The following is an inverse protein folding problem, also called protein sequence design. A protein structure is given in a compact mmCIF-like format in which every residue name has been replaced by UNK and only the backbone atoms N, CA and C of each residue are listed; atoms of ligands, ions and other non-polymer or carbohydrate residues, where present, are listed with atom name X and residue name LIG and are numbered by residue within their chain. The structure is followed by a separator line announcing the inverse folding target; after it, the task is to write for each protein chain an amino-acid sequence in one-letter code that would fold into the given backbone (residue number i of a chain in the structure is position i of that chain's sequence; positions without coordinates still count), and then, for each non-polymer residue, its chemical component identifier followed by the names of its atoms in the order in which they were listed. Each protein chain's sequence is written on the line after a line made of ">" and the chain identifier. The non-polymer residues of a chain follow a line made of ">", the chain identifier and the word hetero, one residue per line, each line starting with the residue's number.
data_IF_742941486395
#
_entry.id   IF_742941486395
#
_cell.length_a   1.000
_cell.length_b   1.000
_cell.length_c   1.000
_cell.angle_alpha   90.00
_cell.angle_beta   90.00
_cell.angle_gamma   90.00
#
_symmetry.space_group_name_H-M   'P 1'
#
loop_
_entity.id
_entity.type
_entity.pdbx_description
1 polymer ?
#
# COMPACT_ATOMS: atom_id res chain seq x y z
N UNK A 1 1.63 13.23 45.92
CA UNK A 1 2.94 13.16 45.56
C UNK A 1 3.10 12.13 44.78
N UNK A 2 2.47 12.02 43.65
CA UNK A 2 3.52 12.80 42.65
C UNK A 2 4.41 11.97 42.07
N UNK A 3 3.74 10.59 41.46
CA UNK A 3 4.37 10.06 40.52
C UNK A 3 4.68 10.11 39.13
N UNK A 4 5.62 11.01 38.86
CA UNK A 4 6.00 11.26 36.99
C UNK A 4 6.15 10.33 36.87
N UNK A 5 5.61 10.04 35.65
CA UNK A 5 5.62 9.04 34.46
C UNK A 5 6.66 9.78 33.45
N UNK A 6 7.64 9.60 33.39
CA UNK A 6 8.56 9.81 32.23
C UNK A 6 8.02 9.30 30.99
N UNK A 7 7.29 9.74 30.29
CA UNK A 7 6.90 9.47 28.65
C UNK A 7 7.95 9.59 28.09
N UNK A 8 8.66 7.96 27.94
CA UNK A 8 9.56 7.57 27.14
C UNK A 8 8.84 7.76 25.79
N UNK A 9 9.22 9.38 25.25
CA UNK A 9 8.69 9.28 23.96
C UNK A 9 10.10 8.19 22.86
N UNK A 10 9.32 7.30 22.09
CA UNK A 10 10.00 6.56 21.30
C UNK A 10 10.26 6.88 20.39
N UNK A 11 11.46 8.15 20.60
CA UNK A 11 12.03 8.98 19.73
C UNK A 11 13.38 8.11 19.14
N UNK A 12 13.22 6.68 18.77
CA UNK A 12 14.18 5.91 18.27
C UNK A 12 13.47 6.20 16.68
N UNK A 13 14.53 6.97 15.76
CA UNK A 13 14.22 7.39 14.72
C UNK A 13 14.69 6.26 13.98
N UNK A 14 14.23 5.45 12.80
CA UNK A 14 14.71 4.13 12.27
C UNK A 14 16.02 4.24 11.46
N UNK A 15 17.30 4.23 12.25
CA UNK A 15 18.41 4.63 11.83
C UNK A 15 19.30 5.77 12.76
N UNK A 16 19.15 5.80 14.05
CA UNK A 16 19.61 6.68 14.71
C UNK A 16 21.25 6.33 14.80
N UNK A 17 22.31 6.44 14.71
CA UNK A 17 23.66 5.37 14.96
C UNK A 17 23.86 4.99 16.52
N UNK A 18 24.37 3.73 16.59
CA UNK A 18 24.21 3.16 18.16
C UNK A 18 25.48 3.28 18.21
N UNK A 19 26.82 2.94 17.64
CA UNK A 19 27.94 3.14 18.31
C UNK A 19 28.85 5.09 17.23
N UNK A 20 29.97 5.25 18.24
CA UNK A 20 30.51 6.15 17.66
C UNK A 20 30.78 6.48 16.43
N UNK A 21 31.51 4.74 16.22
CA UNK A 21 32.10 5.20 14.47
C UNK A 21 30.50 4.66 13.51
N UNK A 22 29.58 4.31 13.78
CA UNK A 22 28.46 4.64 13.28
C UNK A 22 27.68 5.94 12.89
N UNK A 23 28.15 6.58 13.98
CA UNK A 23 27.91 8.31 13.75
C UNK A 23 29.21 9.27 13.02
N UNK A 24 30.09 8.90 13.21
CA UNK A 24 31.12 9.19 12.70
C UNK A 24 31.17 9.04 10.61
N UNK A 25 30.93 7.81 10.36
CA UNK A 25 30.29 7.97 9.13
C UNK A 25 29.25 8.06 8.93
N UNK A 26 27.86 8.02 9.69
CA UNK A 26 26.49 8.99 8.83
C UNK A 26 27.12 10.33 8.54
N UNK A 27 27.43 10.88 9.76
CA UNK A 27 28.22 12.74 9.49
C UNK A 27 29.22 12.40 8.50
N UNK A 28 29.83 11.69 8.06
CA UNK A 28 30.95 11.68 6.49
C UNK A 28 30.02 11.66 5.49
N UNK A 29 29.41 10.95 5.59
CA UNK A 29 28.14 10.17 4.50
C UNK A 29 27.23 11.59 3.78
N UNK A 30 26.78 12.49 5.39
CA UNK A 30 25.74 13.16 5.19
C UNK A 30 26.79 15.14 4.95
N UNK A 31 27.73 14.75 5.19
CA UNK A 31 28.97 16.04 4.81
C UNK A 31 29.17 15.38 3.07
N UNK A 32 29.22 14.63 2.83
CA UNK A 32 29.58 14.11 1.15
C UNK A 32 28.35 14.79 0.73
N UNK A 33 27.10 14.20 1.02
CA UNK A 33 26.13 14.94 0.31
C UNK A 33 26.17 16.28 0.13
N UNK A 34 26.17 17.25 1.29
CA UNK A 34 25.85 18.20 1.31
C UNK A 34 26.79 18.93 0.97
N UNK A 35 28.08 18.72 0.64
CA UNK A 35 29.02 18.98 -0.48
C UNK A 35 29.27 18.78 -2.11
N UNK A 36 28.39 17.83 -2.12
CA UNK A 36 27.72 17.44 -4.04
C UNK A 36 28.71 16.41 -4.09
N UNK A 37 29.80 16.27 -3.49
CA UNK A 37 30.73 14.91 -3.08
C UNK A 37 30.24 13.75 -3.48
N UNK A 38 29.03 13.42 -3.12
CA UNK A 38 27.59 12.28 -3.61
C UNK A 38 26.50 12.39 -3.98
N UNK A 39 26.16 12.29 -4.69
CA UNK A 39 25.35 12.23 -5.78
C UNK A 39 24.15 11.41 -5.06
N UNK A 40 22.97 12.30 -4.68
CA UNK A 40 21.98 11.25 -3.85
C UNK A 40 20.89 10.40 -4.45
N UNK A 41 21.24 10.13 -6.12
CA UNK A 41 20.48 9.49 -6.64
C UNK A 41 21.21 8.10 -6.88
N UNK A 42 22.88 8.32 -7.21
CA UNK A 42 23.76 7.23 -7.15
C UNK A 42 23.50 6.41 -5.63
N UNK A 43 23.67 7.34 -4.84
CA UNK A 43 23.77 6.87 -3.27
C UNK A 43 22.54 6.20 -3.08
N UNK A 44 21.62 6.18 -3.82
CA UNK A 44 20.04 5.47 -3.63
C UNK A 44 19.84 4.21 -4.61
N UNK A 45 20.17 4.60 -5.48
CA UNK A 45 21.01 3.45 -7.02
C UNK A 45 20.72 2.13 -6.55
N UNK A 46 19.61 0.97 -6.26
CA UNK A 46 19.46 -0.12 -6.18
C UNK A 46 20.21 -1.28 -7.51
N UNK A 47 20.74 -1.80 -7.46
CA UNK A 47 20.17 -3.25 -8.98
C UNK A 47 18.99 -3.92 -8.63
N UNK A 48 18.08 -4.12 -9.69
CA UNK A 48 16.89 -4.57 -9.86
C UNK A 48 17.20 -6.14 -8.94
N UNK A 49 16.06 -6.38 -8.56
CA UNK A 49 16.24 -7.60 -7.31
C UNK A 49 17.50 -7.95 -6.14
N UNK A 50 18.00 -6.71 -5.88
CA UNK A 50 18.46 -7.12 -4.58
C UNK A 50 17.72 -6.38 -3.54
N UNK A 51 16.84 -6.80 -2.90
CA UNK A 51 15.74 -6.44 -1.59
C UNK A 51 16.52 -6.59 -0.89
N UNK A 52 18.05 -6.51 -0.20
CA UNK A 52 18.15 -6.68 0.73
C UNK A 52 18.96 -4.98 0.92
N UNK A 53 19.62 -4.99 -0.19
CA UNK A 53 20.22 -3.75 -0.50
C UNK A 53 19.16 -2.74 -0.57
N UNK A 54 18.04 -2.28 -1.46
CA UNK A 54 16.86 -1.85 -1.11
C UNK A 54 16.56 -1.60 0.19
N UNK A 55 16.22 -2.46 1.08
CA UNK A 55 15.45 -2.12 2.31
C UNK A 55 16.63 -1.51 3.10
N UNK A 56 17.90 -1.74 2.59
CA UNK A 56 18.60 -1.12 3.87
C UNK A 56 19.19 0.61 3.36
N UNK A 57 18.89 0.54 2.14
CA UNK A 57 18.66 2.25 1.51
C UNK A 57 17.77 2.93 1.43
N UNK A 58 16.53 2.32 1.90
CA UNK A 58 15.20 2.53 2.20
C UNK A 58 15.42 3.19 3.78
N UNK A 59 15.59 2.11 4.34
CA UNK A 59 16.13 2.80 5.88
C UNK A 59 17.31 4.14 5.99
N UNK A 60 18.59 4.07 5.17
CA UNK A 60 19.36 5.09 4.91
C UNK A 60 18.44 6.41 4.92
N UNK A 61 17.77 6.14 3.47
CA UNK A 61 16.55 7.44 3.53
C UNK A 61 15.81 8.11 4.38
N UNK A 62 14.66 6.80 4.86
CA UNK A 62 14.37 7.39 6.33
C UNK A 62 14.89 7.88 7.15
N UNK A 63 16.29 7.62 7.64
CA UNK A 63 17.27 8.78 8.44
C UNK A 63 17.49 9.92 7.73
N UNK A 64 17.90 9.97 7.09
CA UNK A 64 18.07 11.26 5.72
C UNK A 64 17.12 12.12 6.01
N UNK A 65 15.46 11.85 5.80
CA UNK A 65 14.17 12.79 5.87
C UNK A 65 14.57 12.85 7.05
N UNK A 66 15.15 12.55 8.30
CA UNK A 66 14.81 13.37 9.77
C UNK A 66 15.79 14.30 9.71
N UNK A 67 17.29 14.63 9.35
CA UNK A 67 17.73 15.55 9.44
C UNK A 67 17.47 16.64 8.36
N UNK A 68 17.06 18.21 8.50
CA UNK A 68 17.02 18.98 8.54
C UNK A 68 17.40 19.75 7.20
N UNK A 69 18.91 19.23 7.26
CA UNK A 69 19.84 20.27 6.39
C UNK A 69 19.60 19.31 4.95
N UNK A 70 19.74 17.50 5.17
CA UNK A 70 19.11 16.77 3.72
C UNK A 70 18.15 17.22 3.19
N UNK A 71 16.77 17.56 3.82
CA UNK A 71 15.77 17.85 3.59
C UNK A 71 15.52 19.61 2.39
N UNK A 72 16.84 20.08 2.96
CA UNK A 72 16.69 21.65 2.15
C UNK A 72 17.30 21.06 0.63
N UNK A 73 18.34 20.00 0.76
CA UNK A 73 19.11 19.75 -0.56
C UNK A 73 17.98 19.12 -1.48
N UNK A 74 16.74 18.22 -1.01
CA UNK A 74 16.04 17.30 -1.58
C UNK A 74 15.13 18.37 -1.91
N UNK A 75 14.46 19.26 -1.11
CA UNK A 75 13.51 20.41 -1.66
C UNK A 75 14.35 20.92 -2.93
N UNK A 76 15.09 21.62 -2.83
CA UNK A 76 16.26 22.43 -3.56
C UNK A 76 16.43 21.10 -5.11
N UNK A 77 16.73 20.23 -4.74
CA UNK A 77 16.57 19.02 -6.16
C UNK A 77 15.77 19.23 -6.91
N UNK A 78 14.83 18.91 -5.85
CA UNK A 78 13.02 18.46 -6.47
C UNK A 78 12.48 19.83 -7.11
N UNK A 79 13.06 20.93 -6.69
CA UNK A 79 12.51 22.26 -7.29
C UNK A 79 13.03 22.52 -8.88
N UNK A 80 14.39 21.87 -8.68
CA UNK A 80 15.40 21.82 -10.02
C UNK A 80 15.00 21.36 -11.35
N UNK A 81 14.70 19.90 -10.76
CA UNK A 81 14.22 18.76 -11.55
C UNK A 81 12.89 19.34 -12.31
N UNK A 82 11.69 20.17 -11.19
CA UNK A 82 10.42 20.46 -11.88
C UNK A 82 10.30 21.37 -12.59
N UNK A 83 11.34 22.52 -12.26
CA UNK A 83 11.77 23.67 -13.47
C UNK A 83 12.31 23.08 -14.94
N UNK A 84 12.91 22.22 -14.86
CA UNK A 84 13.87 21.63 -15.70
C UNK A 84 12.78 20.41 -16.36
N UNK A 85 11.88 20.04 -15.77
CA UNK A 85 10.83 19.61 -17.03
C UNK A 85 9.97 19.99 -17.06
N UNK A 86 9.63 21.35 -17.06
CA UNK A 86 8.56 22.40 -17.54
C UNK A 86 7.29 21.91 -16.37
N UNK A 87 7.34 21.34 -15.29
CA UNK A 87 6.60 20.80 -14.18
C UNK A 87 5.82 21.68 -13.79
N UNK A 88 4.63 22.26 -14.19
CA UNK A 88 3.93 23.68 -13.13
C UNK A 88 3.22 22.90 -12.31
N UNK A 89 3.35 22.54 -10.99
CA UNK A 89 2.22 21.72 -10.26
C UNK A 89 1.10 23.07 -9.90
N UNK A 90 -0.10 22.58 -10.58
CA UNK A 90 -1.28 23.31 -10.15
C UNK A 90 -1.77 22.87 -8.88
N UNK A 91 -1.28 23.96 -7.83
CA UNK A 91 -1.95 23.60 -6.33
C UNK A 91 -3.31 23.68 -6.14
N UNK A 92 -4.01 24.55 -6.91
CA UNK A 92 -5.47 24.82 -6.83
C UNK A 92 -6.24 23.35 -7.24
N UNK A 93 -5.55 22.84 -8.17
CA UNK A 93 -6.16 21.28 -8.74
C UNK A 93 -5.72 20.43 -7.76
N UNK A 94 -4.58 20.31 -7.53
CA UNK A 94 -4.54 19.16 -6.66
C UNK A 94 -5.66 19.07 -5.34
N UNK A 95 -5.69 20.78 -4.41
CA UNK A 95 -6.02 20.69 -3.87
C UNK A 95 -7.64 20.77 -3.55
N UNK A 96 -8.30 20.49 -4.50
CA UNK A 96 -9.96 20.39 -5.38
C UNK A 96 -9.99 19.15 -5.38
N UNK A 97 -8.79 18.37 -6.34
CA UNK A 97 -9.27 16.78 -6.60
C UNK A 97 -9.03 16.23 -4.89
N UNK A 98 -7.70 16.81 -4.32
CA UNK A 98 -8.03 16.41 -2.86
C UNK A 98 -9.32 16.47 -2.16
N UNK A 99 -9.73 17.39 -2.18
CA UNK A 99 -11.24 18.07 -1.30
C UNK A 99 -12.20 17.68 -1.56
N UNK A 100 -11.81 17.27 -2.88
CA UNK A 100 -13.53 16.26 -3.86
C UNK A 100 -13.34 15.05 -3.02
N UNK A 101 -12.19 14.57 -2.80
CA UNK A 101 -12.33 13.04 -2.24
C UNK A 101 -12.66 12.73 -0.43
N UNK A 102 -12.42 13.80 -0.17
CA UNK A 102 -12.89 14.33 1.96
C UNK A 102 -11.06 13.85 2.16
N UNK A 103 -10.64 13.77 1.65
CA UNK A 103 -9.37 13.41 1.62
C UNK A 103 -8.30 13.82 3.12
N UNK A 104 -8.38 14.24 3.17
CA UNK A 104 -7.82 15.24 4.55
C UNK A 104 -8.27 14.33 6.23
N UNK A 105 -9.76 14.17 5.93
CA UNK A 105 -10.39 13.68 7.03
C UNK A 105 -10.48 12.13 6.70
N UNK A 106 -10.14 11.44 5.87
CA UNK A 106 -9.99 10.12 5.69
C UNK A 106 -8.62 9.78 6.03
N UNK A 107 -7.60 11.14 5.70
CA UNK A 107 -6.04 10.29 5.43
C UNK A 107 -5.78 10.35 7.16
N UNK A 108 -6.34 11.14 8.18
CA UNK A 108 -6.35 11.25 9.34
C UNK A 108 -6.73 9.83 10.13
N UNK A 109 -8.22 8.96 9.44
CA UNK A 109 -8.63 8.29 10.41
C UNK A 109 -7.36 7.05 9.64
N UNK A 110 -7.06 6.92 8.07
CA UNK A 110 -6.09 6.32 8.12
C UNK A 110 -4.53 6.34 8.56
N UNK A 111 -4.06 7.35 9.05
CA UNK A 111 -3.12 7.48 9.76
C UNK A 111 -3.11 7.13 11.06
N UNK A 112 -4.55 7.19 11.74
CA UNK A 112 -4.93 6.46 13.66
C UNK A 112 -5.15 5.09 13.39
N UNK A 113 -5.49 4.50 12.10
CA UNK A 113 -5.81 3.17 11.66
C UNK A 113 -4.36 2.22 11.16
N UNK A 114 -3.42 2.86 10.62
CA UNK A 114 -2.02 2.13 10.39
C UNK A 114 -1.15 2.66 11.83
N UNK A 115 -0.94 3.54 12.78
CA UNK A 115 -0.83 3.56 13.72
C UNK A 115 -1.57 2.53 14.65
N UNK A 116 -2.66 2.08 14.68
CA UNK A 116 -3.32 1.13 15.95
C UNK A 116 -3.27 -0.37 14.90
N UNK A 117 -2.20 -0.54 13.58
CA UNK A 117 -2.19 -1.57 13.06
C UNK A 117 -0.46 -2.17 13.79
N UNK A 118 0.32 -0.50 13.75
CA UNK A 118 1.53 -0.75 13.94
C UNK A 118 2.03 -0.67 15.74
N UNK A 119 0.93 -0.18 16.34
CA UNK A 119 1.15 -0.73 17.76
C UNK A 119 0.33 -1.79 18.17
N UNK A 120 1.16 -2.35 18.45
CA UNK A 120 0.51 -3.56 19.68
C UNK A 120 0.18 -4.91 18.76
N UNK A 121 0.57 -4.61 17.74
CA UNK A 121 0.07 -5.95 16.35
C UNK A 121 2.02 -7.03 16.50
N UNK A 122 1.81 -7.92 16.54
CA UNK A 122 3.28 -8.57 16.39
C UNK A 122 3.73 -8.69 14.87
N UNK A 123 4.80 -8.73 14.32
CA UNK A 123 5.39 -8.59 13.22
C UNK A 123 4.55 -9.98 12.21
N UNK A 124 4.22 -9.79 11.06
CA UNK A 124 3.52 -10.65 9.89
C UNK A 124 4.83 -11.75 10.00
N UNK A 125 6.06 -11.36 9.93
CA UNK A 125 7.20 -12.30 9.40
C UNK A 125 8.19 -13.03 11.01
N UNK A 126 7.99 -13.66 10.91
CA UNK A 126 8.53 -14.38 12.08
C UNK A 126 10.00 -14.92 11.84
N UNK A 127 10.93 -14.83 10.63
CA UNK A 127 12.21 -15.17 10.10
C UNK A 127 13.04 -14.55 11.16
N UNK A 128 13.70 -14.94 11.80
CA UNK A 128 15.54 -14.87 12.61
C UNK A 128 16.10 -14.17 11.42
N UNK A 129 16.26 -14.35 10.24
CA UNK A 129 17.54 -13.50 9.64
C UNK A 129 16.72 -13.20 8.42
N UNK A 130 17.27 -11.75 7.32
CA UNK A 130 16.84 -10.88 6.07
C UNK A 130 16.08 -12.12 4.68
N UNK A 131 16.85 -13.32 5.01
CA UNK A 131 16.25 -14.14 4.07
C UNK A 131 14.85 -14.86 4.15
N UNK A 132 15.02 -15.56 5.19
CA UNK A 132 13.54 -16.22 6.56
C UNK A 132 12.70 -15.18 6.03
N UNK A 133 13.10 -13.60 6.51
CA UNK A 133 12.20 -12.56 6.51
C UNK A 133 11.43 -12.39 5.11
N UNK A 134 12.16 -12.57 3.73
CA UNK A 134 12.18 -11.89 2.58
C UNK A 134 11.06 -12.93 1.88
N UNK A 135 11.22 -14.41 2.05
CA UNK A 135 11.10 -15.77 1.58
C UNK A 135 9.14 -15.89 2.29
N UNK A 136 9.28 -15.56 3.23
CA UNK A 136 8.01 -15.60 4.37
C UNK A 136 6.82 -14.16 3.61
N UNK A 137 7.51 -12.89 3.46
CA UNK A 137 6.70 -11.72 2.50
C UNK A 137 6.45 -12.52 1.28
N UNK A 138 7.42 -13.07 0.33
CA UNK A 138 7.14 -13.15 -0.95
C UNK A 138 5.92 -14.21 -0.99
N UNK A 139 6.02 -15.18 -0.16
CA UNK A 139 4.92 -16.45 -0.45
C UNK A 139 3.43 -16.17 0.27
N UNK A 140 3.65 -14.87 1.32
CA UNK A 140 2.25 -13.99 1.94
C UNK A 140 1.80 -13.30 0.46
N UNK A 141 2.69 -12.65 -0.34
CA UNK A 141 2.00 -11.47 -1.30
C UNK A 141 1.73 -12.43 -2.76
N UNK A 142 2.53 -13.55 -2.41
CA UNK A 142 2.03 -14.25 -3.69
C UNK A 142 0.93 -15.30 -3.66
N UNK A 143 0.33 -15.74 -2.20
CA UNK A 143 -0.94 -16.03 -1.95
C UNK A 143 -2.02 -15.09 -2.52
N UNK A 144 -2.04 -13.77 -2.27
CA UNK A 144 -2.77 -12.80 -2.84
C UNK A 144 -2.89 -12.79 -4.14
N UNK A 145 -1.74 -12.77 -5.22
CA UNK A 145 -1.73 -12.62 -6.34
C UNK A 145 -2.44 -13.92 -6.94
N UNK A 146 -2.15 -15.14 -6.40
CA UNK A 146 -2.58 -16.22 -7.00
C UNK A 146 -4.64 -16.36 -6.34
N UNK A 147 -4.73 -15.61 -5.52
CA UNK A 147 -6.39 -15.28 -5.40
C UNK A 147 -6.89 -14.81 -5.92
N UNK A 148 -6.32 -13.58 -6.84
CA UNK A 148 -6.70 -12.92 -7.88
C UNK A 148 -6.63 -12.95 -8.87
N UNK A 149 -5.78 -13.96 -9.34
CA UNK A 149 -5.24 -14.22 -10.81
C UNK A 149 -6.71 -15.40 -11.02
N UNK A 150 -6.82 -15.87 -9.91
CA UNK A 150 -7.84 -17.03 -10.01
C UNK A 150 -9.51 -15.99 -9.81
N UNK A 151 -10.03 -14.89 -9.24
CA UNK A 151 -10.66 -14.40 -9.33
C UNK A 151 -11.08 -13.82 -10.93
N UNK A 152 -9.74 -13.64 -11.93
CA UNK A 152 -9.41 -13.02 -12.87
C UNK A 152 -9.79 -14.28 -13.83
N UNK A 153 -9.46 -15.32 -13.71
CA UNK A 153 -10.41 -16.31 -14.33
C UNK A 153 -11.34 -16.65 -14.63
N UNK A 154 -11.79 -16.89 -13.25
CA UNK A 154 -13.74 -17.01 -13.12
C UNK A 154 -14.63 -15.68 -13.52
N UNK A 155 -13.78 -14.49 -13.60
CA UNK A 155 -14.54 -13.42 -14.58
C UNK A 155 -14.52 -14.02 -15.46
N UNK A 156 -13.55 -14.51 -16.48
CA UNK A 156 -13.51 -14.68 -17.92
C UNK A 156 -14.17 -16.14 -17.84
N UNK A 157 -14.45 -16.80 -17.30
CA UNK A 157 -15.61 -17.98 -17.10
C UNK A 157 -16.66 -17.47 -17.08
N UNK A 158 -16.82 -16.37 -16.68
CA UNK A 158 -18.34 -15.77 -16.57
C UNK A 158 -19.10 -16.59 -15.30
N UNK A 159 -18.26 -16.47 -14.17
CA UNK A 159 -18.47 -16.99 -13.08
C UNK A 159 -18.43 -15.66 -12.02
N UNK A 160 -19.46 -14.46 -11.93
CA UNK A 160 -19.21 -13.55 -11.53
C UNK A 160 -19.08 -13.23 -10.43
N UNK A 161 -20.15 -14.40 -9.42
CA UNK A 161 -20.10 -13.97 -8.26
C UNK A 161 -18.64 -14.43 -7.62
N UNK A 162 -18.48 -15.84 -7.99
CA UNK A 162 -16.96 -16.00 -7.70
C UNK A 162 -16.19 -15.29 -7.76
N UNK A 163 -16.11 -14.59 -8.59
CA UNK A 163 -15.21 -13.76 -9.36
C UNK A 163 -14.53 -12.55 -8.10
N UNK A 164 -16.14 -12.00 -7.85
CA UNK A 164 -16.47 -11.13 -6.74
C UNK A 164 -15.90 -10.98 -5.65
N UNK A 165 -16.11 -12.43 -5.26
CA UNK A 165 -15.73 -12.97 -3.73
C UNK A 165 -14.25 -13.05 -3.81
N UNK A 166 -13.64 -13.34 -4.39
CA UNK A 166 -11.92 -14.03 -4.67
C UNK A 166 -11.52 -12.51 -4.65
N UNK A 167 -12.21 -11.38 -5.35
CA UNK A 167 -11.19 -10.32 -5.72
C UNK A 167 -11.43 -9.54 -3.86
N UNK A 168 -12.95 -9.62 -3.65
CA UNK A 168 -12.86 -8.81 -2.12
C UNK A 168 -12.13 -9.52 -1.33
N UNK A 169 -12.10 -10.69 -1.40
CA UNK A 169 -10.62 -11.56 -0.27
C UNK A 169 -9.42 -11.22 -0.88
N UNK A 170 -9.08 -11.35 -2.21
CA UNK A 170 -7.60 -9.94 -2.43
C UNK A 170 -7.59 -8.94 -1.97
N UNK A 171 -8.73 -8.31 -2.22
CA UNK A 171 -8.23 -6.52 -1.19
C UNK A 171 -8.77 -6.56 0.26
N UNK A 172 -9.27 -7.66 1.13
CA UNK A 172 -9.02 -7.97 2.61
C UNK A 172 -7.51 -8.25 3.12
N UNK A 173 -7.00 -9.48 1.95
CA UNK A 173 -5.81 -9.96 2.30
C UNK A 173 -4.60 -8.83 1.97
N UNK A 174 -4.58 -7.91 1.00
CA UNK A 174 -4.30 -7.01 0.64
C UNK A 174 -4.10 -5.75 2.03
N UNK A 175 -5.03 -5.71 2.42
CA UNK A 175 -5.31 -4.76 3.47
C UNK A 175 -4.33 -5.35 5.05
N UNK A 176 -4.66 -6.66 5.40
CA UNK A 176 -3.73 -7.15 6.41
C UNK A 176 -2.47 -7.04 5.95
N UNK A 177 -1.99 -7.11 4.89
CA UNK A 177 -0.51 -7.23 4.54
C UNK A 177 0.12 -6.06 4.08
N UNK A 178 -0.74 -5.01 4.63
CA UNK A 178 -0.04 -3.62 3.89
C UNK A 178 0.93 -3.11 5.37
N UNK A 179 1.12 -3.77 6.45
CA UNK A 179 2.14 -3.79 7.45
C UNK A 179 3.71 -4.41 6.87
N UNK A 180 3.66 -5.76 6.04
CA UNK A 180 4.53 -6.60 5.42
C UNK A 180 6.03 -5.67 5.10
N UNK A 181 5.95 -4.37 4.56
CA UNK A 181 6.73 -3.52 3.88
C UNK A 181 7.98 -3.39 5.43
N UNK A 182 6.51 -2.36 6.19
CA UNK A 182 7.80 -2.51 7.74
C UNK A 182 8.27 -3.42 8.19
N UNK A 183 7.39 -4.73 8.83
CA UNK A 183 8.04 -5.95 9.17
C UNK A 183 9.43 -6.11 8.47
N UNK A 184 9.41 -6.05 7.35
CA UNK A 184 10.64 -6.09 6.33
C UNK A 184 11.65 -5.14 6.83
N UNK A 185 11.41 -4.15 7.05
CA UNK A 185 12.34 -3.06 7.29
C UNK A 185 13.05 -3.02 8.56
N UNK A 186 12.11 -3.60 9.44
CA UNK A 186 12.49 -4.05 10.76
C UNK A 186 13.02 -5.32 11.21
N UNK A 187 13.35 -6.34 9.99
CA UNK A 187 14.09 -7.90 10.39
C UNK A 187 15.00 -7.77 11.29
N UNK A 188 15.75 -6.99 11.65
CA UNK A 188 17.17 -6.90 12.15
C UNK A 188 16.52 -5.70 14.13
N UNK A 189 15.35 -5.73 13.97
CA UNK A 189 14.90 -5.22 15.27
C UNK A 189 13.72 -6.04 15.60
N UNK A 190 13.57 -6.64 16.91
CA UNK A 190 12.65 -7.34 17.67
C UNK A 190 10.99 -6.71 17.72
N UNK A 191 10.62 -6.20 16.91
CA UNK A 191 9.23 -5.84 17.60
C UNK A 191 8.61 -6.83 18.86
N UNK A 192 8.82 -5.84 19.67
CA UNK A 192 8.34 -6.26 21.31
C UNK A 192 6.38 -7.24 20.88
N UNK A 193 6.65 -8.34 21.03
CA UNK A 193 5.59 -9.31 21.16
C UNK A 193 4.62 -8.66 21.91
N UNK A 194 3.41 -8.08 21.01
CA UNK A 194 2.22 -7.73 21.85
C UNK A 194 2.21 -8.94 22.79
N UNK A 195 1.24 -8.75 24.48
CA UNK A 195 1.03 -10.01 25.20
C UNK A 195 -0.86 -10.26 24.96
N UNK A 196 -1.15 -9.80 23.67
CA UNK A 196 -2.83 -9.35 23.17
C UNK A 196 -2.57 -10.02 21.63
N UNK A 197 -3.93 -11.10 21.55
CA UNK A 197 -4.05 -11.60 19.84
C UNK A 197 -4.52 -9.87 19.11
N UNK A 198 -4.01 -10.36 17.91
CA UNK A 198 -4.49 -8.81 16.97
C UNK A 198 -5.72 -8.97 17.02
N UNK A 199 -6.27 -7.91 16.90
CA UNK A 199 -7.84 -7.74 16.91
C UNK A 199 -8.06 -8.04 15.37
N UNK A 200 -9.32 -8.78 15.68
CA UNK A 200 -9.76 -9.41 14.78
C UNK A 200 -11.11 -8.36 13.98
N UNK A 201 -11.03 -7.30 13.31
CA UNK A 201 -11.45 -6.72 12.51
C UNK A 201 -11.71 -6.42 11.18
N UNK A 202 -12.31 -7.14 10.68
CA UNK A 202 -12.64 -7.42 8.89
C UNK A 202 -12.26 -6.07 8.45
N UNK A 203 -13.39 -5.12 9.12
CA UNK A 203 -13.58 -3.61 8.41
C UNK A 203 -13.00 -3.07 8.33
N UNK A 204 -11.75 -3.12 9.45
CA UNK A 204 -10.65 -2.36 9.32
C UNK A 204 -9.43 -2.20 8.11
N UNK A 205 -9.67 -3.62 8.02
CA UNK A 205 -8.31 -3.74 7.02
C UNK A 205 -9.41 -3.77 5.57
N UNK A 206 -10.19 -4.14 5.12
CA UNK A 206 -11.35 -3.62 4.01
C UNK A 206 -10.91 -1.81 3.70
N UNK A 207 -11.00 -0.95 4.50
CA UNK A 207 -10.65 0.11 4.82
C UNK A 207 -9.42 0.79 4.62
N UNK A 208 -8.43 -0.20 5.38
CA UNK A 208 -7.08 0.32 5.03
C UNK A 208 -7.06 0.04 3.63
N UNK A 209 -7.25 -1.31 3.30
CA UNK A 209 -6.80 -1.75 1.95
C UNK A 209 -7.39 -0.37 0.50
N UNK A 210 -8.54 -0.35 0.62
CA UNK A 210 -9.38 0.77 -0.26
C UNK A 210 -8.55 1.78 0.10
N UNK A 211 -8.52 2.53 0.88
CA UNK A 211 -7.99 3.71 1.79
C UNK A 211 -6.81 4.10 1.23
N UNK A 212 -5.56 3.05 1.51
CA UNK A 212 -4.24 3.10 0.89
C UNK A 212 -4.24 3.23 -0.28
N UNK A 213 -4.37 2.44 -1.31
CA UNK A 213 -4.68 2.60 -2.96
C UNK A 213 -5.47 3.73 -3.26
N UNK A 214 -6.53 4.05 -2.96
CA UNK A 214 -7.36 4.85 -3.78
C UNK A 214 -7.25 6.14 -3.33
N UNK A 215 -6.47 6.82 -2.14
CA UNK A 215 -5.98 8.03 -2.13
C UNK A 215 -4.95 8.20 -2.97
N UNK A 216 -4.13 7.16 -2.97
CA UNK A 216 -2.55 7.42 -3.82
C UNK A 216 -2.83 7.32 -5.35
N UNK A 217 -3.54 6.52 -5.34
CA UNK A 217 -3.30 5.82 -7.21
C UNK A 217 -4.20 6.81 -7.96
N UNK A 218 -3.51 7.64 -8.30
CA UNK A 218 -3.84 8.13 -9.87
C UNK A 218 -4.27 6.91 -11.55
N UNK A 219 -3.93 6.03 -10.96
CA UNK A 219 -4.44 4.86 -12.40
C UNK A 219 -5.76 4.33 -12.12
N UNK A 220 -5.85 4.48 -10.72
CA UNK A 220 -7.21 3.71 -10.23
C UNK A 220 -8.66 4.72 -10.73
N UNK A 221 -7.94 6.21 -11.00
CA UNK A 221 -9.09 7.39 -11.37
C UNK A 221 -9.12 6.85 -12.41
N UNK A 222 -8.71 6.49 -13.77
CA UNK A 222 -8.48 6.82 -14.86
C UNK A 222 -9.19 4.89 -15.54
N UNK A 223 -8.77 4.28 -14.65
CA UNK A 223 -9.55 3.07 -15.25
C UNK A 223 -10.82 2.83 -15.03
N UNK A 224 -11.29 3.15 -13.41
CA UNK A 224 -12.63 3.04 -13.00
C UNK A 224 -13.52 4.34 -12.81
N UNK A 225 -12.52 5.41 -13.02
CA UNK A 225 -13.73 6.69 -12.63
C UNK A 225 -13.82 7.58 -11.52
N UNK A 226 -13.68 8.59 -11.32
CA UNK A 226 -13.53 9.17 -9.45
C UNK A 226 -14.76 8.71 -8.76
N UNK A 227 -16.30 8.67 -9.79
CA UNK A 227 -17.20 8.54 -8.90
C UNK A 227 -17.51 7.20 -8.56
N UNK A 228 -16.60 6.44 -9.16
CA UNK A 228 -16.74 4.86 -8.95
C UNK A 228 -15.35 4.53 -7.35
N UNK A 229 -14.36 5.26 -7.35
CA UNK A 229 -13.70 5.27 -6.83
C UNK A 229 -14.13 5.72 -5.21
N UNK A 230 -15.03 6.78 -5.19
CA UNK A 230 -15.69 7.55 -4.40
C UNK A 230 -16.68 6.14 -3.28
N UNK A 231 -17.48 5.58 -4.34
CA UNK A 231 -18.62 5.14 -3.71
C UNK A 231 -18.00 3.61 -3.18
N UNK A 232 -16.31 3.50 -3.75
CA UNK A 232 -15.71 2.32 -3.21
C UNK A 232 -15.32 2.81 -1.69
N UNK A 233 -15.30 3.94 -1.54
CA UNK A 233 -14.35 4.44 -0.54
C UNK A 233 -15.76 4.29 0.55
N UNK A 234 -16.76 4.67 0.05
CA UNK A 234 -18.30 5.01 0.97
C UNK A 234 -18.71 3.29 1.42
N UNK A 235 -18.64 2.50 0.62
CA UNK A 235 -18.81 0.75 0.64
C UNK A 235 -17.71 0.51 1.31
N UNK A 236 -16.87 0.93 1.95
CA UNK A 236 -15.89 0.65 2.30
C UNK A 236 -15.92 0.53 3.92
N UNK A 237 -16.66 2.23 4.35
CA UNK A 237 -17.01 2.34 5.74
C UNK A 237 -18.27 1.78 6.09
N UNK A 238 -19.28 1.23 4.99
CA UNK A 238 -20.43 1.41 5.84
C UNK A 238 -20.83 -0.37 5.63
N UNK A 239 -20.16 -1.58 5.77
CA UNK A 239 -20.14 -2.59 5.69
C UNK A 239 -20.42 -3.28 4.33
N UNK A 240 -20.65 -2.92 3.39
CA UNK A 240 -21.39 -3.14 2.23
C UNK A 240 -20.41 -4.00 1.58
N UNK A 241 -18.94 -4.20 1.83
CA UNK A 241 -18.23 -5.32 1.55
C UNK A 241 -18.87 -6.95 2.02
N UNK A 242 -18.75 -6.76 2.70
CA UNK A 242 -19.51 -8.07 4.01
C UNK A 242 -21.21 -8.32 3.63
N UNK A 243 -21.50 -7.54 3.32
CA UNK A 243 -23.26 -8.04 2.21
C UNK A 243 -23.11 -8.50 1.00
N UNK A 244 -22.06 -7.67 0.78
CA UNK A 244 -21.94 -8.33 -1.50
C UNK A 244 -21.12 -9.92 -0.98
N UNK A 245 -19.64 -9.72 -0.03
CA UNK A 245 -19.34 -11.29 0.33
C UNK A 245 -20.39 -12.50 0.49
N UNK A 246 -21.81 -12.07 1.43
CA UNK A 246 -22.23 -13.02 0.93
C UNK A 246 -23.75 -13.34 0.33
N UNK A 247 -23.88 -12.24 -0.56
CA UNK A 247 -24.35 -12.40 -1.98
C UNK A 247 -23.69 -12.92 -2.91
N UNK A 248 -22.33 -13.31 -2.90
CA UNK A 248 -21.85 -13.49 -3.93
C UNK A 248 -21.71 -15.17 -3.61
N UNK A 249 -22.23 -15.65 -2.23
CA UNK A 249 -21.95 -17.39 -1.94
C UNK A 249 -23.16 -17.89 -1.17
N UNK A 250 -24.22 -17.17 -0.90
CA UNK A 250 -25.29 -17.54 -0.63
C UNK A 250 -26.90 -17.31 -1.48
N UNK A 251 -27.52 -18.11 -1.40
CA UNK A 251 -29.31 -17.65 -1.56
C UNK A 251 -29.77 -17.20 -0.37
N UNK A 252 -29.99 -16.07 -0.76
CA UNK A 252 -30.35 -14.82 -0.09
C UNK A 252 -32.34 -14.72 -0.51
N UNK A 253 -32.89 -13.78 0.60
CA UNK A 253 -34.69 -13.67 0.39
C UNK A 253 -34.05 -12.19 0.57
N UNK A 254 -34.49 -11.02 -0.87
CA UNK A 254 -34.52 -9.97 -1.23
C UNK A 254 -36.04 -9.34 -1.80
N UNK A 255 -36.67 -8.97 -1.01
CA UNK A 255 -38.08 -8.14 -1.12
C UNK A 255 -38.78 -9.44 -1.70
N UNK A 256 -39.06 -10.58 -0.72
CA UNK A 256 -39.97 -11.34 -0.31
C UNK A 256 -39.11 -12.79 -1.39
N UNK A 257 -38.36 -12.01 -2.26
CA UNK A 257 -38.25 -13.35 -3.78
C UNK A 257 -36.50 -13.84 -3.04
N UNK A 258 -36.53 -15.20 -3.20
CA UNK A 258 -35.42 -16.13 -3.25
C UNK A 258 -34.48 -15.69 -4.56
N UNK A 259 -33.28 -14.93 -4.47
CA UNK A 259 -32.47 -14.87 -5.14
C UNK A 259 -31.23 -15.98 -5.04
N UNK A 260 -30.77 -16.37 -6.07
CA UNK A 260 -29.16 -17.44 -6.28
C UNK A 260 -28.20 -15.92 -6.49
N UNK A 261 -27.03 -16.32 -6.29
CA UNK A 261 -25.61 -15.42 -6.36
C UNK A 261 -25.36 -14.80 -7.79
N UNK A 262 -25.66 -15.86 -8.61
CA UNK A 262 -25.82 -14.97 -10.55
C UNK A 262 -26.70 -14.74 -11.09
N UNK A 263 -27.83 -14.27 -9.95
CA UNK A 263 -28.68 -12.93 -10.46
C UNK A 263 -28.34 -12.05 -9.37
N UNK A 264 -27.43 -12.11 -8.39
CA UNK A 264 -27.33 -10.79 -7.25
C UNK A 264 -25.91 -10.17 -7.61
N UNK A 265 -25.15 -11.07 -7.99
CA UNK A 265 -24.16 -9.94 -8.73
C UNK A 265 -23.79 -10.60 -10.46
N UNK A 266 -23.68 -9.49 -10.82
CA UNK A 266 -23.61 -8.88 -12.37
C UNK A 266 -22.00 -8.83 -13.15
N UNK A 267 -22.00 -9.29 -14.43
CA UNK A 267 -20.51 -9.16 -14.80
C UNK A 267 -19.77 -7.52 -14.65
N UNK A 268 -20.47 -6.38 -14.49
CA UNK A 268 -19.98 -4.93 -14.19
C UNK A 268 -19.59 -4.92 -12.98
N UNK A 269 -20.15 -5.34 -11.99
CA UNK A 269 -19.98 -5.73 -10.38
C UNK A 269 -18.40 -6.71 -10.29
N UNK A 270 -18.43 -7.65 -11.01
CA UNK A 270 -16.96 -8.15 -10.93
C UNK A 270 -15.93 -7.77 -11.50
N UNK A 271 -16.34 -7.13 -13.14
CA UNK A 271 -15.35 -6.36 -13.12
C UNK A 271 -14.85 -4.83 -12.52
N UNK A 272 -15.70 -4.57 -11.71
CA UNK A 272 -15.46 -3.38 -10.76
C UNK A 272 -14.38 -3.79 -9.84
N UNK A 273 -14.80 -4.84 -9.07
CA UNK A 273 -13.91 -5.72 -8.04
C UNK A 273 -12.33 -6.20 -8.59
N UNK A 274 -12.87 -6.71 -9.82
CA UNK A 274 -11.40 -7.84 -9.90
C UNK A 274 -10.37 -6.54 -10.54
N UNK A 275 -10.73 -5.78 -11.31
CA UNK A 275 -9.53 -4.50 -11.73
C UNK A 275 -9.19 -3.89 -10.52
N UNK A 276 -10.27 -3.49 -9.21
CA UNK A 276 -9.58 -2.83 -8.04
C UNK A 276 -8.79 -3.91 -7.42
N UNK A 277 -9.16 -4.79 -7.37
CA UNK A 277 -8.18 -5.60 -6.80
C UNK A 277 -6.56 -5.88 -7.05
N UNK A 278 -6.24 -5.86 -8.22
CA UNK A 278 -5.40 -5.71 -9.32
C UNK A 278 -4.37 -4.39 -8.81
N UNK A 279 -5.43 -3.23 -9.07
CA UNK A 279 -4.92 -1.84 -8.66
C UNK A 279 -4.57 -1.38 -7.18
N UNK A 280 -5.28 -2.54 -6.18
CA UNK A 280 -4.92 -2.46 -4.93
C UNK A 280 -4.04 -3.13 -4.67
N UNK A 281 -3.94 -4.44 -5.06
CA UNK A 281 -2.00 -5.28 -4.99
C UNK A 281 -0.82 -4.70 -5.27
N UNK A 282 -1.01 -4.24 -6.73
CA UNK A 282 0.06 -3.24 -7.55
C UNK A 282 0.45 -2.21 -6.35
N UNK A 283 -0.04 -1.35 -5.87
CA UNK A 283 0.09 0.03 -5.26
C UNK A 283 0.11 -0.10 -3.64
N UNK A 284 -0.54 -1.25 -3.23
CA UNK A 284 -0.05 -1.28 -1.70
C UNK A 284 0.68 -2.48 -1.40
N UNK A 285 1.45 -3.33 -2.38
CA UNK A 285 2.26 -4.87 -1.90
C UNK A 285 3.34 -4.32 -2.73
N UNK A 286 3.26 -3.40 -3.92
CA UNK A 286 4.76 -3.38 -4.56
C UNK A 286 5.84 -2.51 -4.46
N UNK A 287 5.88 -3.20 -2.90
CA UNK A 287 6.92 -1.91 -2.46
C UNK A 287 8.52 -2.18 -3.14
N UNK A 288 8.68 -2.72 -3.64
CA UNK A 288 9.73 -2.33 -4.47
C UNK A 288 9.58 -2.31 -5.72
N UNK A 289 10.31 -1.34 -6.69
CA UNK A 289 10.24 -1.01 -7.76
C UNK A 289 9.76 -1.84 -9.12
N UNK A 290 10.82 -2.88 -8.68
CA UNK A 290 10.56 -3.88 -10.30
C UNK A 290 9.16 -5.08 -9.74
N UNK A 291 8.92 -5.12 -8.65
CA UNK A 291 7.84 -5.92 -7.91
C UNK A 291 6.19 -4.80 -8.39
N UNK A 292 6.53 -3.98 -7.76
CA UNK A 292 5.33 -2.74 -8.39
C UNK A 292 5.42 -2.56 -10.12
N UNK A 293 6.52 -2.45 -10.91
CA UNK A 293 6.14 -2.41 -12.27
C UNK A 293 5.97 -3.89 -12.68
N UNK A 294 5.71 -4.97 -12.52
CA UNK A 294 5.49 -6.13 -12.29
C UNK A 294 4.14 -6.60 -11.98
N UNK A 295 3.60 -6.32 -11.48
CA UNK A 295 2.03 -6.25 -10.42
C UNK A 295 1.69 -5.14 -11.74
N UNK A 296 1.74 -4.20 -11.86
CA UNK A 296 1.23 -2.97 -12.78
C UNK A 296 1.07 -3.65 -14.00
N UNK A 297 2.08 -4.03 -14.66
CA UNK A 297 2.18 -4.90 -15.84
C UNK A 297 0.85 -6.20 -15.83
N UNK A 298 0.86 -6.82 -14.51
CA UNK A 298 -0.24 -7.83 -14.78
C UNK A 298 -1.97 -7.34 -14.74
N UNK A 299 -2.06 -6.29 -13.95
CA UNK A 299 -3.34 -5.48 -14.03
C UNK A 299 -3.77 -4.72 -14.81
N UNK A 300 -2.80 -4.26 -15.92
CA UNK A 300 -3.21 -3.63 -16.96
C UNK A 300 -3.13 -4.59 -18.19
N UNK A 301 -2.46 -6.21 -17.93
CA UNK A 301 -2.75 -6.92 -18.86
C UNK A 301 -4.07 -7.55 -18.92
N UNK A 302 -4.60 -7.63 -17.68
CA UNK A 302 -5.90 -8.18 -17.46
C UNK A 302 -6.80 -7.08 -17.41
N UNK A 303 -6.83 -6.22 -17.37
CA UNK A 303 -7.91 -4.90 -18.23
C UNK A 303 -7.65 -4.81 -19.28
N UNK A 304 -6.97 -4.94 -20.19
CA UNK A 304 -6.66 -5.06 -21.55
C UNK A 304 -8.02 -6.50 -22.01
N UNK A 305 -7.64 -7.41 -21.33
CA UNK A 305 -7.98 -8.71 -21.72
C UNK A 305 -9.71 -8.68 -21.43
N UNK A 306 -9.87 -7.82 -20.50
CA UNK A 306 -11.58 -7.69 -20.33
C UNK A 306 -12.59 -6.26 -21.14
N UNK A 307 -11.55 -5.71 -21.88
CA UNK A 307 -12.18 -4.62 -23.02
C UNK A 307 -11.66 -3.41 -21.94
N UNK A 308 -11.05 -3.07 -21.53
CA UNK A 308 -10.28 -1.63 -20.91
C UNK A 308 -9.54 -1.27 -22.16
N UNK A 309 -10.04 0.09 -22.89
CA UNK A 309 -9.05 0.24 -23.90
C UNK A 309 -7.55 1.25 -23.27
N UNK A 310 -6.90 0.33 -24.46
CA UNK A 310 -5.06 0.07 -23.71
C UNK A 310 -4.59 1.60 -23.58
N UNK A 311 -5.19 3.15 -23.92
CA UNK A 311 -4.65 4.07 -23.44
C UNK A 311 -4.88 4.85 -22.38
N UNK A 312 -6.01 4.42 -21.63
CA UNK A 312 -6.41 4.22 -20.62
C UNK A 312 -5.40 3.73 -19.46
N UNK A 313 -4.97 2.44 -20.07
CA UNK A 313 -4.60 1.18 -18.65
C UNK A 313 -2.39 1.67 -18.89
N UNK A 314 -2.54 1.99 -20.29
CA UNK A 314 -0.63 1.92 -20.52
C UNK A 314 -0.68 3.24 -20.19
N UNK A 315 -1.21 4.50 -19.84
CA UNK A 315 -0.75 6.33 -19.63
C UNK A 315 0.52 5.68 -18.55
N UNK A 316 1.58 5.56 -18.36
CA UNK A 316 2.24 6.42 -17.10
C UNK A 316 3.21 7.16 -17.36
#
# INVERSE_FOLDING_TARGET
>A
MGRHRENAMCSGAAGSPKSNEERDLWDETVQGLLNGGVDLAEYLRVSEGDHKAYILRFRALHSLHGDPRIREIMQRQSQKIRSDAGIVVDERRVTSRLSARDAHSRFKIFAEMQKAMLVGEPSLLTGSTFEECLEQYQRLIGCVEKTWETACDLYRGNNYPLSTFLSLLAIEETGKLTRLFQDLLRFDRPTLHPTMPPKKSHRGKHFLAAIAGALVNARLDRVLGQEAVRALLQDACDKEFEKLRQRCLYIDRVDDVWRIPTEAVGKTEARLYSVLAGELIAEVLGHFPWEFRRLVAAAASYEISIGYPEPQVRAV
#
